data_IF_408768138715
#
_entry.id   IF_408768138715
#
_cell.length_a   1.000
_cell.length_b   1.000
_cell.length_c   1.000
_cell.angle_alpha   90.00
_cell.angle_beta   90.00
_cell.angle_gamma   90.00
#
_symmetry.space_group_name_H-M   'P 1'
#
loop_
_entity.id
_entity.type
_entity.pdbx_description
1 polymer ?
#
# COMPACT_ATOMS: atom_id res chain seq x y z
N UNK A 1 -50.55 23.44 22.00
CA UNK A 1 -50.14 22.64 20.58
C UNK A 1 -48.96 22.10 20.20
N UNK A 2 -49.25 20.83 20.59
CA UNK A 2 -47.20 19.95 20.75
C UNK A 2 -46.95 19.49 18.99
N UNK A 3 -46.22 20.23 18.29
CA UNK A 3 -45.50 20.08 16.85
C UNK A 3 -45.62 18.69 17.03
N UNK A 4 -46.32 17.56 15.92
CA UNK A 4 -46.48 16.07 15.60
C UNK A 4 -45.35 15.65 15.52
N UNK A 5 -44.19 14.81 16.23
CA UNK A 5 -42.70 13.97 15.68
C UNK A 5 -42.74 13.46 14.80
N UNK A 6 -42.21 13.56 13.82
CA UNK A 6 -42.34 12.83 12.52
C UNK A 6 -40.87 11.61 12.71
N UNK A 7 -41.54 11.13 13.25
CA UNK A 7 -40.70 9.36 13.29
C UNK A 7 -41.55 8.72 12.86
N UNK A 8 -41.66 8.43 11.77
CA UNK A 8 -42.09 7.67 10.61
C UNK A 8 -41.00 7.09 9.58
N UNK A 9 -40.62 6.03 9.29
CA UNK A 9 -40.20 5.06 8.35
C UNK A 9 -38.93 6.14 7.29
N UNK A 10 -38.52 6.81 7.60
CA UNK A 10 -37.35 6.93 6.16
C UNK A 10 -36.75 4.85 6.29
N UNK A 11 -37.36 4.64 5.24
CA UNK A 11 -36.75 3.40 4.76
C UNK A 11 -35.43 3.81 4.68
N UNK A 12 -34.60 2.90 5.45
CA UNK A 12 -33.15 3.29 4.61
C UNK A 12 -32.48 2.66 3.54
N UNK A 13 -32.20 2.91 2.91
CA UNK A 13 -32.08 2.67 1.62
C UNK A 13 -31.07 1.35 2.07
N UNK A 14 -31.20 0.42 1.37
CA UNK A 14 -30.52 -0.73 0.86
C UNK A 14 -29.01 -0.67 1.44
N UNK A 15 -28.58 -1.29 2.38
CA UNK A 15 -27.01 -1.77 2.47
C UNK A 15 -26.81 -2.28 1.47
N UNK A 16 -25.39 -1.39 0.59
CA UNK A 16 -24.92 -2.08 -0.81
C UNK A 16 -23.29 -1.63 -0.04
N UNK A 17 -22.76 -3.26 0.05
CA UNK A 17 -21.72 -3.53 0.84
C UNK A 17 -21.01 -4.64 -0.07
N UNK A 18 -19.72 -3.71 -0.68
CA UNK A 18 -18.21 -4.10 -1.60
C UNK A 18 -17.26 -4.57 -0.39
N UNK A 19 -16.64 -6.15 -0.78
CA UNK A 19 -15.91 -7.35 0.00
C UNK A 19 -15.03 -7.16 -1.15
N UNK A 20 -13.78 -6.98 -0.74
CA UNK A 20 -12.43 -6.96 -2.01
C UNK A 20 -11.81 -7.84 -0.96
N UNK A 21 -11.22 -8.98 -1.60
CA UNK A 21 -10.32 -9.99 -1.35
C UNK A 21 -9.77 -10.14 -2.56
N UNK A 22 -8.02 -10.63 -1.88
CA UNK A 22 -6.84 -11.04 -2.67
C UNK A 22 -7.40 -12.21 -3.61
N UNK A 23 -7.69 -13.52 -2.76
CA UNK A 23 -7.71 -14.64 -3.70
C UNK A 23 -8.68 -15.58 -3.92
N UNK A 24 -9.43 -16.56 -4.03
CA UNK A 24 -10.70 -17.52 -3.97
C UNK A 24 -9.64 -18.11 -2.57
N UNK A 25 -11.12 -17.85 -1.05
CA UNK A 25 -11.27 -18.69 -0.52
C UNK A 25 -11.71 -17.57 0.76
N UNK A 26 -10.63 -16.29 0.82
CA UNK A 26 -10.61 -15.42 1.62
C UNK A 26 -11.94 -15.03 2.14
N UNK A 27 -12.85 -14.84 1.58
CA UNK A 27 -14.21 -14.19 1.79
C UNK A 27 -14.61 -15.33 2.53
N UNK A 28 -14.46 -16.49 2.19
CA UNK A 28 -15.31 -17.79 3.24
C UNK A 28 -14.73 -17.65 4.62
N UNK A 29 -13.42 -17.79 4.73
CA UNK A 29 -12.67 -17.61 5.72
C UNK A 29 -13.17 -16.62 6.75
N UNK A 30 -12.91 -15.21 6.33
CA UNK A 30 -12.68 -13.92 6.58
C UNK A 30 -13.43 -13.74 6.92
N UNK A 31 -14.94 -13.49 5.88
CA UNK A 31 -16.50 -12.73 6.11
C UNK A 31 -17.24 -13.44 5.61
N UNK A 32 -17.44 -14.52 5.50
CA UNK A 32 -18.26 -15.45 5.15
C UNK A 32 -19.80 -15.57 5.62
N UNK A 33 -19.53 -15.44 7.13
CA UNK A 33 -20.99 -15.54 7.94
C UNK A 33 -21.17 -13.91 7.67
N UNK A 34 -20.32 -12.72 7.80
CA UNK A 34 -21.47 -11.40 7.58
C UNK A 34 -21.88 -11.22 6.35
N UNK A 35 -21.03 -11.88 5.37
CA UNK A 35 -21.48 -12.11 4.03
C UNK A 35 -22.68 -12.45 3.84
N UNK A 36 -23.19 -14.00 4.55
CA UNK A 36 -24.76 -14.96 5.05
C UNK A 36 -25.35 -13.91 5.36
N UNK A 37 -25.35 -12.91 6.63
CA UNK A 37 -25.97 -12.14 7.45
C UNK A 37 -26.93 -10.96 6.76
N UNK A 38 -25.85 -10.35 6.27
CA UNK A 38 -26.16 -9.10 5.51
C UNK A 38 -27.10 -9.54 4.34
N UNK A 39 -27.19 -10.53 3.31
CA UNK A 39 -27.54 -11.10 2.58
C UNK A 39 -29.50 -11.50 3.49
N UNK A 40 -29.26 -11.99 4.42
CA UNK A 40 -30.43 -12.26 5.05
C UNK A 40 -31.08 -11.11 5.66
N UNK A 41 -30.13 -10.38 5.87
CA UNK A 41 -31.29 -8.78 6.25
C UNK A 41 -31.44 -7.72 4.97
N UNK A 42 -31.62 -8.56 4.03
CA UNK A 42 -31.44 -7.58 2.11
C UNK A 42 -30.93 -6.82 2.14
N UNK A 43 -29.49 -6.72 2.21
CA UNK A 43 -28.44 -5.57 2.10
C UNK A 43 -28.22 -6.12 0.82
N UNK A 44 -27.58 -5.62 -0.48
CA UNK A 44 -26.97 -6.03 -1.68
C UNK A 44 -25.48 -6.16 -1.26
N UNK A 45 -24.63 -7.44 -1.60
CA UNK A 45 -23.22 -7.45 -1.06
C UNK A 45 -22.53 -7.90 -2.68
N UNK A 46 -21.52 -7.39 -3.55
CA UNK A 46 -20.72 -7.68 -4.06
C UNK A 46 -19.55 -7.89 -3.58
N UNK A 47 -18.72 -9.24 -4.16
CA UNK A 47 -17.78 -9.86 -3.52
C UNK A 47 -16.75 -9.56 -5.19
N UNK A 48 -15.15 -9.03 -4.44
CA UNK A 48 -14.48 -8.42 -5.63
C UNK A 48 -13.18 -9.40 -5.23
N UNK A 49 -12.60 -10.38 -6.12
CA UNK A 49 -11.44 -10.95 -5.84
C UNK A 49 -10.58 -10.59 -7.12
N UNK A 50 -9.57 -10.17 -6.18
CA UNK A 50 -8.42 -9.81 -7.12
C UNK A 50 -7.51 -10.43 -8.35
N UNK A 51 -6.91 -11.54 -7.86
CA UNK A 51 -6.34 -12.76 -8.34
C UNK A 51 -7.18 -14.36 -8.12
N UNK A 52 -7.07 -15.25 -9.24
CA UNK A 52 -7.65 -16.32 -9.20
C UNK A 52 -6.72 -17.38 -8.24
N UNK A 53 -5.57 -16.74 -7.33
CA UNK A 53 -4.95 -17.79 -6.82
C UNK A 53 -4.43 -19.29 -7.29
N UNK A 54 -3.18 -18.81 -8.64
CA UNK A 54 -2.64 -20.29 -9.07
C UNK A 54 -1.47 -20.08 -8.73
N UNK A 55 -0.85 -19.08 -7.37
CA UNK A 55 0.27 -19.76 -6.55
C UNK A 55 0.28 -20.64 -5.54
N UNK A 56 -1.29 -21.32 -5.17
CA UNK A 56 -2.04 -21.51 -4.23
C UNK A 56 -1.40 -23.08 -4.02
N UNK A 57 -0.83 -23.11 -2.83
CA UNK A 57 -0.83 -24.55 -2.14
C UNK A 57 -1.74 -25.53 -2.67
N UNK A 58 -1.86 -26.77 -2.34
CA UNK A 58 -3.20 -27.83 -3.19
C UNK A 58 -2.91 -28.91 -1.55
N UNK A 59 -3.70 -28.76 -0.79
CA UNK A 59 -4.07 -30.00 0.09
C UNK A 59 -4.24 -31.23 -0.31
N UNK A 60 -5.46 -31.90 -0.91
CA UNK A 60 -5.64 -32.94 -0.90
C UNK A 60 -5.03 -33.61 -1.53
N UNK A 61 -4.78 -35.25 -1.85
CA UNK A 61 -4.18 -35.85 -2.89
C UNK A 61 -4.57 -36.01 -3.88
N UNK A 62 -5.75 -36.30 -4.25
CA UNK A 62 -6.31 -36.30 -5.35
C UNK A 62 -6.23 -35.05 -6.29
N UNK A 63 -6.37 -33.67 -5.70
CA UNK A 63 -5.48 -32.48 -6.53
C UNK A 63 -4.60 -32.48 -7.21
N UNK A 64 -3.72 -32.98 -6.42
CA UNK A 64 -2.49 -32.87 -6.70
C UNK A 64 -1.65 -32.38 -7.96
N UNK A 65 -2.64 -33.36 -9.13
CA UNK A 65 -2.48 -33.51 -10.77
C UNK A 65 -2.44 -31.72 -10.87
N UNK A 66 -2.94 -31.01 -10.42
CA UNK A 66 -3.04 -29.23 -10.47
C UNK A 66 -1.55 -28.44 -9.83
N UNK A 67 -0.73 -29.37 -9.22
CA UNK A 67 0.16 -28.86 -8.50
C UNK A 67 1.32 -28.33 -9.50
N UNK A 68 1.92 -27.16 -9.90
CA UNK A 68 2.72 -26.73 -10.70
C UNK A 68 2.08 -26.27 -11.99
N UNK A 69 0.97 -26.36 -12.14
CA UNK A 69 0.33 -26.34 -13.22
C UNK A 69 -0.56 -25.02 -13.13
N UNK A 70 -0.40 -23.45 -12.95
CA UNK A 70 -0.83 -22.47 -12.49
C UNK A 70 -1.72 -22.23 -12.98
N UNK A 71 -2.16 -22.51 -14.37
CA UNK A 71 -3.45 -22.05 -15.32
C UNK A 71 -4.55 -22.85 -15.16
N UNK A 72 -4.35 -24.87 -14.91
CA UNK A 72 -5.30 -24.93 -14.40
C UNK A 72 -5.49 -25.15 -13.34
N UNK A 73 -4.81 -24.84 -11.84
CA UNK A 73 -5.21 -24.07 -11.05
C UNK A 73 -6.36 -23.12 -10.51
N UNK A 74 -5.99 -22.13 -11.34
CA UNK A 74 -6.70 -20.83 -11.79
C UNK A 74 -8.05 -21.38 -12.32
N UNK A 75 -8.18 -22.15 -13.02
CA UNK A 75 -9.52 -22.47 -13.52
C UNK A 75 -10.34 -23.28 -12.38
N UNK A 76 -9.94 -23.93 -11.61
CA UNK A 76 -10.02 -24.87 -10.70
C UNK A 76 -10.89 -24.22 -9.58
N UNK A 77 -10.05 -23.29 -9.31
CA UNK A 77 -10.44 -22.03 -8.03
C UNK A 77 -11.13 -21.03 -8.76
N UNK A 78 -11.38 -20.84 -10.09
CA UNK A 78 -12.56 -19.83 -10.32
C UNK A 78 -13.98 -20.32 -10.56
N UNK A 79 -14.03 -22.02 -10.23
CA UNK A 79 -15.11 -23.02 -9.98
C UNK A 79 -15.29 -23.22 -8.85
N UNK A 80 -14.18 -23.14 -7.87
CA UNK A 80 -14.78 -23.38 -6.48
C UNK A 80 -15.18 -21.78 -5.40
N UNK A 81 -14.54 -21.25 -6.08
CA UNK A 81 -15.28 -19.43 -5.71
C UNK A 81 -16.62 -19.62 -6.19
N UNK A 82 -17.11 -19.51 -7.30
CA UNK A 82 -18.69 -19.99 -7.86
C UNK A 82 -19.22 -20.52 -6.74
N UNK A 83 -18.83 -21.53 -6.73
CA UNK A 83 -20.28 -22.75 -5.64
C UNK A 83 -19.69 -22.21 -4.30
N UNK A 84 -18.72 -21.57 -3.76
CA UNK A 84 -18.43 -20.60 -2.79
C UNK A 84 -19.83 -19.82 -2.50
N UNK A 85 -19.48 -18.95 -3.47
CA UNK A 85 -20.71 -17.94 -3.78
C UNK A 85 -22.06 -18.72 -4.07
N UNK A 86 -22.17 -18.90 -4.21
CA UNK A 86 -23.34 -19.76 -4.86
C UNK A 86 -23.88 -20.31 -3.10
N UNK A 87 -22.98 -20.80 -2.47
CA UNK A 87 -23.08 -21.95 -0.90
C UNK A 87 -23.71 -20.27 0.21
N UNK A 88 -23.08 -19.47 -0.08
CA UNK A 88 -23.37 -18.14 0.81
C UNK A 88 -24.91 -17.32 0.31
N UNK A 89 -24.98 -17.22 -0.79
CA UNK A 89 -26.14 -16.11 -1.43
C UNK A 89 -26.00 -15.27 -2.22
N UNK A 90 -24.21 -15.29 -2.36
CA UNK A 90 -23.93 -14.26 -3.26
C UNK A 90 -24.03 -14.11 -5.00
N UNK A 91 -24.73 -13.37 -5.25
CA UNK A 91 -25.21 -13.48 -6.95
C UNK A 91 -24.09 -12.32 -7.71
N UNK A 92 -23.19 -11.63 -7.14
CA UNK A 92 -22.37 -10.41 -7.78
C UNK A 92 -21.24 -11.02 -7.05
N UNK A 93 -20.59 -11.66 -8.09
CA UNK A 93 -19.25 -12.12 -7.63
C UNK A 93 -17.98 -11.64 -8.67
N UNK A 94 -17.11 -10.63 -8.43
CA UNK A 94 -16.67 -10.17 -9.73
C UNK A 94 -14.93 -10.42 -9.56
N UNK A 95 -14.35 -10.23 -10.75
CA UNK A 95 -12.83 -10.78 -10.90
C UNK A 95 -12.12 -9.39 -11.42
N UNK A 96 -11.13 -9.01 -10.44
CA UNK A 96 -10.79 -7.63 -10.68
C UNK A 96 -9.85 -7.49 -12.09
N UNK A 97 -10.17 -6.35 -13.05
CA UNK A 97 -9.78 -6.03 -13.93
C UNK A 97 -10.75 -6.48 -15.23
N UNK A 98 -11.45 -7.65 -14.88
CA UNK A 98 -12.58 -7.81 -15.92
C UNK A 98 -13.59 -6.97 -16.44
N UNK A 99 -14.46 -6.99 -17.23
CA UNK A 99 -15.46 -6.20 -17.52
C UNK A 99 -16.83 -6.03 -16.20
N UNK A 100 -16.88 -4.94 -15.70
CA UNK A 100 -17.81 -3.84 -14.60
C UNK A 100 -16.62 -4.13 -13.62
N UNK A 101 -15.41 -4.55 -13.22
CA UNK A 101 -14.58 -4.52 -12.14
C UNK A 101 -12.90 -4.00 -13.18
N UNK A 102 -13.03 -3.24 -14.11
CA UNK A 102 -12.01 -2.58 -14.69
C UNK A 102 -12.57 -1.07 -14.92
N UNK A 103 -11.60 -0.29 -14.78
CA UNK A 103 -11.69 1.04 -15.24
C UNK A 103 -12.26 1.37 -16.52
N UNK A 104 -13.50 2.66 -16.42
CA UNK A 104 -14.05 2.30 -17.63
C UNK A 104 -13.20 2.79 -18.85
N UNK A 105 -13.09 2.59 -20.53
CA UNK A 105 -12.28 2.91 -21.23
C UNK A 105 -10.69 1.87 -21.16
N UNK A 106 -10.37 1.55 -19.88
CA UNK A 106 -9.09 0.49 -20.18
C UNK A 106 -9.52 -1.17 -20.63
N UNK A 107 -8.35 -1.48 -21.24
CA UNK A 107 -8.17 -2.70 -22.04
C UNK A 107 -8.67 -3.86 -20.57
N UNK A 108 -9.00 -4.82 -20.94
CA UNK A 108 -9.37 -5.74 -19.78
C UNK A 108 -8.03 -6.32 -19.14
N UNK A 109 -7.77 -6.65 -18.04
CA UNK A 109 -6.51 -6.95 -17.29
C UNK A 109 -6.44 -8.28 -16.39
N UNK A 110 -5.76 -8.91 -16.26
CA UNK A 110 -5.99 -10.19 -15.35
C UNK A 110 -4.50 -10.14 -14.51
N UNK A 111 -4.59 -9.39 -13.11
CA UNK A 111 -3.85 -9.78 -11.86
C UNK A 111 -3.54 -11.17 -12.15
N UNK A 112 -2.13 -11.12 -11.59
CA UNK A 112 -1.28 -12.52 -11.62
C UNK A 112 -1.15 -12.56 -9.58
N UNK A 113 -1.41 -14.00 -9.18
CA UNK A 113 -1.19 -14.00 -7.87
C UNK A 113 0.08 -14.02 -7.73
N UNK A 114 0.41 -13.05 -6.74
CA UNK A 114 2.19 -13.03 -6.65
C UNK A 114 3.04 -13.76 -5.84
N UNK A 115 2.21 -14.94 -5.17
CA UNK A 115 2.80 -15.86 -3.95
C UNK A 115 3.20 -15.46 -3.12
N UNK A 116 3.66 -16.22 -2.51
CA UNK A 116 4.24 -16.20 -1.10
C UNK A 116 5.21 -16.82 -0.58
N UNK A 117 6.73 -16.29 0.31
CA UNK A 117 7.42 -16.89 0.89
C UNK A 117 7.74 -16.83 2.68
N UNK A 118 8.20 -17.50 3.27
CA UNK A 118 7.96 -17.28 4.83
C UNK A 118 10.01 -16.54 4.74
N UNK A 119 10.17 -15.65 4.98
CA UNK A 119 11.40 -14.61 5.29
C UNK A 119 11.98 -14.19 6.39
N UNK A 120 13.01 -14.24 7.09
CA UNK A 120 13.08 -13.96 8.41
C UNK A 120 12.78 -13.11 9.18
N UNK A 121 11.73 -12.12 8.19
CA UNK A 121 11.18 -11.14 8.74
C UNK A 121 9.67 -11.00 8.74
N UNK A 122 9.43 -12.50 8.36
CA UNK A 122 8.05 -12.88 8.50
C UNK A 122 7.59 -12.97 6.57
N UNK A 123 6.44 -12.76 6.23
CA UNK A 123 5.86 -13.19 4.87
C UNK A 123 6.32 -11.99 4.03
N UNK A 124 6.92 -12.76 3.00
CA UNK A 124 7.80 -12.01 1.95
C UNK A 124 6.90 -12.69 0.38
N UNK A 125 7.16 -11.45 -0.35
CA UNK A 125 6.85 -11.88 -1.88
C UNK A 125 7.79 -12.86 -2.42
N UNK A 126 7.25 -13.73 -3.56
CA UNK A 126 7.73 -14.27 -4.04
C UNK A 126 9.19 -13.91 -4.96
N UNK A 127 10.59 -14.34 -5.11
CA UNK A 127 11.59 -13.82 -5.51
C UNK A 127 11.90 -13.43 -6.85
N UNK A 128 10.91 -14.18 -7.52
CA UNK A 128 11.28 -13.68 -8.80
C UNK A 128 8.80 -13.58 -9.28
N UNK A 129 8.80 -12.12 -9.47
CA UNK A 129 7.49 -12.22 -9.50
C UNK A 129 6.35 -12.06 -11.01
N UNK A 130 5.50 -12.54 -11.10
CA UNK A 130 4.55 -12.35 -12.66
C UNK A 130 5.00 -11.11 -12.85
N UNK A 131 5.01 -10.21 -14.38
CA UNK A 131 4.94 -9.29 -14.78
C UNK A 131 3.70 -8.73 -14.69
N UNK A 132 2.61 -9.63 -14.30
CA UNK A 132 1.10 -9.04 -13.82
C UNK A 132 0.90 -8.82 -12.24
N UNK A 133 1.95 -9.15 -11.86
CA UNK A 133 1.50 -10.03 -10.45
C UNK A 133 1.01 -8.14 -9.50
N UNK A 134 -0.17 -9.08 -8.55
CA UNK A 134 -0.89 -7.70 -8.03
C UNK A 134 -0.04 -7.03 -7.18
N UNK A 135 0.83 -7.74 -6.38
CA UNK A 135 1.79 -7.01 -5.49
C UNK A 135 2.77 -5.74 -6.47
N UNK A 136 2.63 -6.06 -7.59
CA UNK A 136 3.83 -5.02 -8.28
C UNK A 136 3.04 -4.21 -9.37
N UNK A 137 1.45 -4.23 -9.26
CA UNK A 137 0.33 -3.29 -9.62
C UNK A 137 0.58 -2.36 -9.30
N UNK A 138 0.25 -1.11 -10.32
CA UNK A 138 0.78 0.22 -9.69
C UNK A 138 -0.99 0.50 -8.96
N UNK A 139 -1.03 1.18 -7.64
CA UNK A 139 -2.15 1.04 -6.72
C UNK A 139 -2.99 1.84 -7.10
N UNK A 140 -2.78 3.09 -7.89
CA UNK A 140 -3.52 3.88 -8.21
C UNK A 140 -4.64 3.61 -9.40
N UNK A 141 -3.81 2.60 -10.10
CA UNK A 141 -4.92 1.41 -11.41
C UNK A 141 -5.76 0.55 -10.80
N UNK A 142 -5.39 0.37 -9.81
CA UNK A 142 -5.74 -1.29 -8.73
C UNK A 142 -6.89 -0.21 -8.58
N UNK A 143 -6.75 0.84 -7.60
CA UNK A 143 -7.95 1.69 -6.90
C UNK A 143 -8.82 2.17 -8.15
N UNK A 144 -8.35 2.55 -8.90
CA UNK A 144 -9.47 3.12 -10.36
C UNK A 144 -10.20 1.59 -10.58
N UNK A 145 -9.78 0.74 -10.76
CA UNK A 145 -10.73 -0.40 -10.97
C UNK A 145 -11.97 -0.70 -9.53
N UNK A 146 -11.19 -0.89 -8.63
CA UNK A 146 -11.94 -1.21 -7.52
C UNK A 146 -13.58 0.29 -7.44
N UNK A 147 -12.88 1.25 -7.75
CA UNK A 147 -13.65 2.50 -7.60
C UNK A 147 -14.82 2.39 -8.78
N UNK A 148 -14.67 1.71 -9.53
CA UNK A 148 -15.43 1.39 -11.08
C UNK A 148 -16.39 0.21 -10.18
N UNK A 149 -16.26 -0.47 -9.23
CA UNK A 149 -16.98 -1.31 -8.96
C UNK A 149 -17.75 -0.69 -7.93
N UNK A 150 -16.93 0.10 -6.50
CA UNK A 150 -17.68 1.07 -6.01
C UNK A 150 -19.16 2.12 -6.66
N UNK A 151 -18.80 2.79 -7.67
CA UNK A 151 -19.39 3.17 -8.50
C UNK A 151 -20.55 2.45 -9.31
N UNK A 152 -20.42 1.31 -9.40
CA UNK A 152 -21.73 0.63 -10.20
C UNK A 152 -22.32 -0.62 -9.83
N UNK A 153 -21.97 -0.85 -8.51
CA UNK A 153 -22.91 -1.09 -7.60
C UNK A 153 -23.47 -0.21 -6.54
N UNK A 154 -23.26 0.98 -6.64
CA UNK A 154 -23.43 2.17 -5.50
C UNK A 154 -23.16 1.68 -4.12
N UNK A 155 -22.03 1.13 -4.12
CA UNK A 155 -21.28 0.59 -2.99
C UNK A 155 -21.41 1.68 -1.55
N UNK A 156 -22.43 1.61 -0.54
CA UNK A 156 -22.20 2.44 0.64
C UNK A 156 -21.18 2.18 1.82
N UNK A 157 -20.03 0.88 1.92
CA UNK A 157 -19.21 0.93 2.61
C UNK A 157 -18.21 -0.09 1.60
N UNK A 158 -17.15 -0.59 2.09
CA UNK A 158 -16.12 -1.18 1.76
C UNK A 158 -15.32 -1.81 2.90
N UNK A 159 -15.32 -2.98 2.81
CA UNK A 159 -14.56 -3.81 3.67
C UNK A 159 -13.00 -5.27 3.13
N UNK A 160 -12.61 -4.77 3.29
CA UNK A 160 -11.48 -5.43 3.06
C UNK A 160 -10.13 -5.77 4.14
N UNK A 161 -8.93 -6.46 3.87
CA UNK A 161 -7.68 -6.27 4.86
C UNK A 161 -7.54 -5.27 6.10
N UNK A 162 -6.71 -5.28 7.12
CA UNK A 162 -5.75 -3.80 7.74
C UNK A 162 -4.60 -3.83 6.79
N UNK A 163 -4.09 -2.86 7.89
CA UNK A 163 -2.52 -2.37 6.62
C UNK A 163 -1.66 -3.62 6.26
N UNK A 164 -1.64 -4.80 7.22
CA UNK A 164 -0.60 -5.70 7.30
C UNK A 164 -1.13 -6.84 6.49
N UNK A 165 -2.17 -6.66 6.13
CA UNK A 165 -3.08 -7.96 5.00
C UNK A 165 -3.45 -9.00 6.31
N UNK A 166 -3.77 -8.77 6.97
CA UNK A 166 -3.88 -10.06 8.22
C UNK A 166 -2.72 -10.36 8.36
N UNK A 167 -2.03 -11.63 7.86
CA UNK A 167 -1.38 -12.46 8.58
C UNK A 167 0.45 -12.04 7.56
N UNK A 168 -0.08 -11.44 6.42
CA UNK A 168 1.17 -10.44 6.11
C UNK A 168 1.22 -10.77 4.65
N UNK A 169 0.45 -11.49 3.97
CA UNK A 169 0.34 -11.93 2.20
C UNK A 169 0.44 -10.56 1.78
N UNK A 170 1.90 -10.74 0.26
CA UNK A 170 1.80 -9.51 -0.16
C UNK A 170 0.53 -8.85 -0.91
N UNK A 171 -0.17 -9.52 -1.41
CA UNK A 171 -1.72 -9.48 -2.50
C UNK A 171 -2.99 -8.79 -1.48
N UNK A 172 -2.67 -9.23 0.00
CA UNK A 172 -3.35 -8.60 0.41
C UNK A 172 -3.30 -7.13 1.46
N UNK A 173 -1.71 -7.12 1.25
CA UNK A 173 -1.43 -5.83 1.61
C UNK A 173 -1.46 -4.59 0.24
N UNK A 174 -1.31 -5.71 -0.78
CA UNK A 174 -1.61 -4.56 -1.81
C UNK A 174 -3.32 -4.53 -2.27
N UNK A 175 -3.95 -5.33 -1.78
CA UNK A 175 -5.43 -5.14 -2.19
C UNK A 175 -6.35 -4.18 -0.73
N UNK A 176 -5.43 -4.31 0.25
CA UNK A 176 -5.67 -2.87 1.62
C UNK A 176 -5.43 -1.82 0.68
N UNK A 177 -4.42 -1.44 0.36
CA UNK A 177 -3.90 -0.36 0.08
C UNK A 177 -5.12 0.23 -1.62
N UNK A 178 -5.00 -0.79 -2.15
CA UNK A 178 -5.86 -0.09 -3.35
C UNK A 178 -7.32 -0.01 -3.18
N UNK A 179 -7.74 -1.03 -2.07
CA UNK A 179 -9.59 -0.53 -1.63
C UNK A 179 -9.56 0.44 -0.59
N UNK A 180 -8.74 0.72 0.24
CA UNK A 180 -8.47 2.03 0.98
C UNK A 180 -8.82 3.39 0.26
N UNK A 181 -7.80 3.43 -0.66
CA UNK A 181 -7.23 4.50 -1.53
C UNK A 181 -9.00 4.90 -2.53
N UNK A 182 -9.40 3.50 -2.71
CA UNK A 182 -10.51 3.54 -3.78
C UNK A 182 -11.50 4.26 -2.95
N UNK A 183 -11.71 3.70 -1.55
CA UNK A 183 -12.94 4.25 -0.50
C UNK A 183 -12.58 5.71 -0.69
N UNK A 184 -11.72 6.23 -0.29
CA UNK A 184 -11.14 7.19 0.07
C UNK A 184 -12.20 8.46 -1.01
N UNK A 185 -11.23 8.08 -2.01
CA UNK A 185 -11.44 8.88 -3.52
C UNK A 185 -13.18 8.55 -3.96
N UNK A 186 -13.54 7.50 -3.51
CA UNK A 186 -15.23 7.65 -3.49
C UNK A 186 -15.82 7.88 -2.22
N UNK A 187 -15.23 8.40 -1.13
CA UNK A 187 -16.00 9.00 0.12
C UNK A 187 -16.66 8.08 0.17
N UNK A 188 -16.69 6.66 0.83
CA UNK A 188 -17.20 6.19 1.73
C UNK A 188 -16.28 5.16 2.79
N UNK A 189 -17.53 4.87 3.31
CA UNK A 189 -16.82 4.28 4.69
C UNK A 189 -15.92 3.06 4.53
N UNK A 190 -14.76 3.32 4.57
CA UNK A 190 -13.77 1.76 4.65
C UNK A 190 -13.84 0.58 5.87
N UNK A 191 -14.31 -0.19 6.18
CA UNK A 191 -13.65 -1.61 7.10
C UNK A 191 -13.39 -2.45 7.03
N UNK A 192 -12.36 -2.84 8.15
CA UNK A 192 -11.05 -3.22 7.60
C UNK A 192 -11.28 -4.78 8.27
N UNK A 193 -10.92 -6.02 8.07
CA UNK A 193 -11.13 -7.29 8.90
C UNK A 193 -9.82 -7.35 10.41
N UNK A 194 -10.37 -7.45 11.03
CA UNK A 194 -9.69 -7.94 12.32
C UNK A 194 -8.88 -9.16 12.13
N UNK A 195 -7.80 -9.10 12.93
CA UNK A 195 -6.94 -10.39 12.57
C UNK A 195 -8.04 -11.05 14.25
N UNK A 196 -8.11 -12.67 14.14
CA UNK A 196 -8.67 -13.42 15.33
C UNK A 196 -8.60 -12.95 16.80
N UNK A 197 -7.38 -12.87 17.08
CA UNK A 197 -6.46 -12.08 18.53
C UNK A 197 -6.82 -11.07 18.66
N UNK A 198 -7.14 -9.95 18.02
CA UNK A 198 -7.25 -8.09 18.01
C UNK A 198 -8.59 -8.07 18.91
N UNK A 199 -7.65 -7.05 19.62
CA UNK A 199 -9.42 -6.72 20.96
C UNK A 199 -10.28 -6.01 19.82
N UNK A 200 -11.36 -6.51 20.02
CA UNK A 200 -12.63 -6.01 19.20
C UNK A 200 -12.60 -4.94 19.25
N UNK A 201 -12.35 -4.52 18.27
CA UNK A 201 -12.23 -3.15 17.22
C UNK A 201 -13.71 -2.60 16.72
N UNK A 202 -14.75 -2.10 17.33
CA UNK A 202 -15.39 -1.86 16.97
C UNK A 202 -17.13 -2.33 16.32
N UNK A 203 -16.86 -3.08 15.14
CA UNK A 203 -18.00 -3.37 14.60
C UNK A 203 -18.02 -5.22 14.76
N UNK A 204 -18.87 -6.32 15.15
CA UNK A 204 -18.60 -7.34 15.98
C UNK A 204 -20.03 -8.21 15.27
N UNK A 205 -20.32 -9.14 14.52
CA UNK A 205 -21.13 -9.75 13.85
C UNK A 205 -20.92 -11.33 13.92
N UNK A 206 -21.89 -11.58 14.87
CA UNK A 206 -22.43 -12.97 15.41
C UNK A 206 -22.82 -13.62 14.13
N UNK A 207 -22.24 -15.18 13.75
CA UNK A 207 -22.39 -15.81 12.94
C UNK A 207 -23.04 -16.84 12.42
N UNK A 208 -23.22 -17.13 14.07
CA UNK A 208 -24.39 -18.59 14.31
C UNK A 208 -24.85 -18.65 13.65
N UNK A 209 -26.07 -18.25 13.48
CA UNK A 209 -27.15 -18.75 12.73
C UNK A 209 -27.13 -19.30 11.37
N UNK A 210 -25.71 -18.77 10.51
CA UNK A 210 -25.66 -18.86 9.22
C UNK A 210 -24.48 -19.31 9.23
N UNK A 211 -23.65 -20.00 10.33
CA UNK A 211 -22.32 -21.03 10.02
C UNK A 211 -22.60 -21.82 9.31
N UNK A 212 -24.08 -22.73 8.75
CA UNK A 212 -23.82 -23.73 7.87
C UNK A 212 -23.73 -23.68 6.68
N UNK A 213 -24.20 -21.66 6.19
CA UNK A 213 -23.44 -21.59 5.38
C UNK A 213 -22.23 -21.31 5.18
N UNK A 214 -21.55 -20.23 5.95
CA UNK A 214 -20.48 -20.40 5.62
C UNK A 214 -19.66 -22.03 5.62
N UNK A 215 -19.65 -22.78 6.51
CA UNK A 215 -18.94 -24.29 6.35
C UNK A 215 -19.42 -24.59 4.89
N UNK A 216 -20.16 -24.19 4.69
CA UNK A 216 -20.54 -25.06 2.87
C UNK A 216 -19.79 -24.46 1.46
N UNK A 217 -19.70 -22.93 2.18
CA UNK A 217 -18.36 -22.04 1.53
C UNK A 217 -17.10 -22.37 1.41
N UNK A 218 -16.92 -22.69 2.38
CA UNK A 218 -15.51 -23.26 3.11
C UNK A 218 -14.98 -24.18 2.23
N UNK A 219 -15.95 -25.29 2.61
CA UNK A 219 -15.95 -26.97 2.24
C UNK A 219 -15.78 -26.46 0.34
N UNK A 220 -16.36 -25.74 -0.25
CA UNK A 220 -16.49 -25.50 -1.42
C UNK A 220 -14.95 -25.04 -2.29
N UNK A 221 -13.79 -24.43 -1.26
CA UNK A 221 -12.42 -24.62 -1.57
C UNK A 221 -11.63 -25.62 -1.15
N UNK A 222 -11.56 -27.12 -1.51
CA UNK A 222 -11.53 -28.29 -1.72
C UNK A 222 -9.85 -28.58 -1.98
N UNK A 223 -9.45 -27.45 -2.99
CA UNK A 223 -7.65 -27.49 -3.37
C UNK A 223 -7.21 -26.70 -1.90
N UNK A 224 -7.61 -25.63 -1.37
CA UNK A 224 -7.05 -24.76 -0.56
C UNK A 224 -7.61 -25.11 1.61
N UNK A 225 -8.63 -25.96 1.35
CA UNK A 225 -9.32 -26.20 2.25
C UNK A 225 -10.04 -27.73 2.72
N UNK A 226 -9.73 -28.13 4.07
CA UNK A 226 -10.30 -29.31 4.51
C UNK A 226 -10.99 -28.96 6.00
N UNK A 227 -12.53 -29.35 5.50
CA UNK A 227 -13.25 -29.35 7.09
C UNK A 227 -13.30 -30.41 7.51
N UNK A 228 -13.21 -30.42 8.90
CA UNK A 228 -13.35 -31.16 9.82
C UNK A 228 -14.40 -30.75 11.32
N UNK A 229 -15.08 -31.11 11.61
CA UNK A 229 -16.46 -30.76 12.58
C UNK A 229 -16.08 -29.47 12.64
N UNK A 230 -15.74 -28.69 13.72
CA UNK A 230 -15.72 -27.09 13.51
C UNK A 230 -14.19 -26.60 13.20
N UNK A 231 -13.16 -27.08 12.47
CA UNK A 231 -11.81 -26.65 12.44
C UNK A 231 -11.97 -27.22 10.89
N UNK A 232 -11.17 -26.12 10.28
CA UNK A 232 -10.77 -26.29 8.71
C UNK A 232 -9.47 -26.16 9.22
N UNK A 233 -8.71 -26.87 7.95
CA UNK A 233 -6.94 -28.12 7.41
C UNK A 233 -6.62 -26.62 6.37
N UNK A 234 -6.03 -25.55 7.01
CA UNK A 234 -5.30 -24.84 5.68
C UNK A 234 -4.14 -25.31 5.15
N UNK A 235 -3.78 -23.93 4.06
CA UNK A 235 -1.77 -24.82 3.10
C UNK A 235 -0.99 -24.13 4.52
N UNK A 236 -0.18 -25.19 4.47
CA UNK A 236 0.49 -25.37 5.51
C UNK A 236 0.44 -26.09 7.00
N UNK A 237 -0.70 -26.60 7.11
CA UNK A 237 -0.95 -27.93 7.72
C UNK A 237 -1.91 -27.68 9.14
N UNK A 238 -1.88 -26.41 9.34
CA UNK A 238 -2.38 -25.58 10.66
C UNK A 238 -3.81 -26.07 10.85
N UNK A 239 -4.87 -26.66 11.96
CA UNK A 239 -6.03 -26.55 12.10
C UNK A 239 -6.68 -25.35 12.58
N UNK A 240 -7.31 -24.53 12.27
CA UNK A 240 -8.11 -23.44 12.37
C UNK A 240 -9.55 -23.46 12.52
N UNK A 241 -10.17 -22.80 14.11
CA UNK A 241 -11.25 -23.29 14.24
C UNK A 241 -12.19 -22.17 13.30
N UNK A 242 -13.21 -22.70 12.95
CA UNK A 242 -14.72 -22.04 11.95
C UNK A 242 -15.09 -21.28 13.07
N UNK A 243 -14.53 -19.50 13.10
CA UNK A 243 -15.40 -19.16 14.11
C UNK A 243 -16.94 -18.36 14.00
N UNK A 244 -17.65 -18.25 14.97
CA UNK A 244 -19.19 -18.13 15.09
C UNK A 244 -19.06 -16.51 14.86
N UNK A 245 -17.62 -15.66 14.88
CA UNK A 245 -17.53 -14.41 15.25
C UNK A 245 -16.76 -13.73 14.05
N UNK A 246 -17.07 -12.80 13.52
CA UNK A 246 -16.52 -12.07 12.50
C UNK A 246 -16.43 -10.61 13.21
N UNK A 247 -15.28 -9.80 13.13
CA UNK A 247 -14.86 -8.71 13.75
C UNK A 247 -14.31 -7.72 12.92
N UNK A 248 -14.50 -5.90 12.92
CA UNK A 248 -13.93 -5.17 12.13
C UNK A 248 -13.98 -3.67 12.12
N UNK A 249 -13.13 -3.30 12.20
CA UNK A 249 -12.93 -1.77 12.59
C UNK A 249 -13.19 -0.87 11.20
N UNK A 250 -13.69 -0.08 11.61
CA UNK A 250 -13.89 1.02 10.92
C UNK A 250 -12.41 2.09 11.05
N UNK A 251 -12.02 2.43 9.91
CA UNK A 251 -10.52 3.53 9.77
C UNK A 251 -11.19 4.68 9.09
N UNK A 252 -10.72 5.49 10.22
CA UNK A 252 -11.04 7.04 10.43
C UNK A 252 -11.19 7.60 8.89
N UNK A 253 -12.01 8.06 8.06
CA UNK A 253 -12.16 9.12 7.00
C UNK A 253 -11.22 10.48 7.52
N UNK A 254 -9.37 10.27 6.78
CA UNK A 254 -8.99 11.62 6.85
C UNK A 254 -9.06 11.71 5.14
N UNK A 255 -9.94 12.73 5.30
CA UNK A 255 -9.69 13.47 3.81
C UNK A 255 -8.35 13.67 3.03
N UNK A 256 -8.16 13.02 2.06
CA UNK A 256 -6.66 13.42 1.48
C UNK A 256 -6.24 14.68 1.07
N UNK A 257 -5.25 15.30 1.78
CA UNK A 257 -4.93 16.46 1.15
C UNK A 257 -4.76 16.81 -0.41
N UNK A 258 -5.74 17.44 -1.20
CA UNK A 258 -5.19 17.40 -2.76
C UNK A 258 -4.04 17.99 -3.06
N UNK A 259 -3.38 18.12 -2.42
CA UNK A 259 -2.11 18.67 -2.61
C UNK A 259 -1.11 17.44 -2.16
N UNK A 260 -1.35 16.57 -1.48
CA UNK A 260 -0.33 15.36 -1.09
C UNK A 260 -0.90 15.06 -2.15
N UNK A 261 0.78 15.05 -3.27
CA UNK A 261 1.43 14.22 -4.92
C UNK A 261 1.33 12.36 -4.14
N UNK A 262 1.03 11.54 -5.17
CA UNK A 262 1.68 10.20 -4.52
C UNK A 262 2.48 10.17 -4.58
N UNK A 263 2.67 9.34 -3.25
CA UNK A 263 4.28 9.34 -2.52
C UNK A 263 4.97 7.78 -3.48
N UNK A 264 6.21 8.49 -3.12
CA UNK A 264 7.28 7.95 -4.15
C UNK A 264 7.03 6.06 -3.88
N UNK A 265 7.01 5.71 -2.92
CA UNK A 265 6.80 4.13 -2.37
C UNK A 265 5.64 4.09 -3.04
N UNK A 266 4.47 4.56 -3.48
CA UNK A 266 3.58 4.03 -4.22
C UNK A 266 3.30 4.11 -5.83
N UNK A 267 4.62 4.63 -6.41
CA UNK A 267 4.50 5.13 -7.74
C UNK A 267 5.17 3.74 -8.47
N UNK A 268 5.10 3.25 -9.80
CA UNK A 268 5.87 2.58 -10.84
C UNK A 268 6.75 2.33 -10.98
N UNK A 269 7.73 1.61 -10.81
CA UNK A 269 9.28 1.59 -11.30
C UNK A 269 9.39 2.56 -12.35
N UNK A 270 8.52 2.96 -13.45
CA UNK A 270 9.29 4.07 -14.38
C UNK A 270 8.55 5.27 -14.13
N UNK A 271 8.09 5.48 -12.87
CA UNK A 271 7.35 6.39 -12.48
C UNK A 271 8.33 7.10 -10.96
N UNK A 272 9.09 5.55 -10.62
CA UNK A 272 10.48 6.10 -9.79
C UNK A 272 11.94 6.51 -10.37
N UNK A 273 12.63 5.62 -11.50
CA UNK A 273 12.92 5.84 -12.62
C UNK A 273 12.87 7.58 -12.78
N UNK A 274 12.61 7.94 -13.53
CA UNK A 274 12.44 9.39 -14.17
C UNK A 274 12.92 10.39 -12.97
N UNK A 275 12.44 10.77 -11.77
CA UNK A 275 12.75 11.74 -10.54
C UNK A 275 14.77 11.60 -10.42
N UNK A 276 14.73 10.17 -10.57
CA UNK A 276 15.99 9.62 -10.14
C UNK A 276 17.22 10.05 -11.19
N UNK A 277 16.75 9.93 -12.06
CA UNK A 277 17.42 10.01 -13.39
C UNK A 277 17.48 11.80 -13.79
N UNK A 278 16.56 12.31 -13.58
CA UNK A 278 16.55 14.07 -13.17
C UNK A 278 17.64 14.18 -12.36
N UNK A 279 17.63 13.52 -11.11
CA UNK A 279 18.12 14.23 -10.18
C UNK A 279 19.68 13.88 -10.31
N UNK A 280 20.15 13.05 -10.82
CA UNK A 280 21.30 12.37 -10.99
C UNK A 280 22.15 13.39 -12.17
N UNK A 281 21.24 13.61 -12.78
CA UNK A 281 21.61 14.88 -14.33
C UNK A 281 21.81 16.01 -13.79
N UNK A 282 20.66 16.53 -12.88
CA UNK A 282 20.83 18.20 -12.10
C UNK A 282 21.75 18.01 -11.61
N UNK A 283 22.51 16.80 -10.53
CA UNK A 283 23.27 16.59 -9.60
C UNK A 283 24.83 16.95 -10.66
N UNK A 284 25.15 16.15 -11.83
CA UNK A 284 26.24 16.38 -12.59
C UNK A 284 26.28 18.11 -12.83
N UNK A 285 25.26 18.79 -13.28
CA UNK A 285 25.26 20.23 -13.55
C UNK A 285 25.92 21.31 -12.59
N UNK A 286 25.06 20.86 -11.44
CA UNK A 286 25.67 21.57 -10.26
C UNK A 286 27.04 21.56 -9.78
N UNK A 287 27.52 20.11 -10.16
CA UNK A 287 28.83 19.60 -9.72
C UNK A 287 29.35 20.53 -10.76
N UNK A 288 29.20 20.78 -11.65
CA UNK A 288 30.16 21.45 -13.04
C UNK A 288 30.81 22.64 -12.72
N UNK A 289 29.17 23.07 -12.30
CA UNK A 289 29.07 24.65 -11.84
C UNK A 289 29.96 25.22 -11.55
N UNK A 290 29.09 23.96 -9.78
CA UNK A 290 30.76 25.11 -8.75
C UNK A 290 32.13 24.46 -8.58
N UNK A 291 32.34 23.20 -9.33
CA UNK A 291 33.57 23.36 -9.92
C UNK A 291 34.75 24.71 -10.59
N UNK A 292 33.53 24.97 -11.35
CA UNK A 292 33.91 26.21 -12.17
C UNK A 292 33.97 27.69 -11.66
N UNK A 293 33.12 27.20 -10.50
CA UNK A 293 32.86 28.80 -9.78
C UNK A 293 33.58 28.40 -8.27
N UNK A 294 34.63 27.95 -7.58
CA UNK A 294 34.57 28.00 -6.79
C UNK A 294 35.66 28.54 -6.42
N UNK A 295 37.08 28.98 -8.00
CA UNK A 295 38.24 29.55 -7.95
C UNK A 295 37.52 31.25 -7.48
N UNK A 296 36.26 31.59 -7.66
CA UNK A 296 35.72 33.19 -7.66
C UNK A 296 36.18 33.56 -6.52
N UNK A 297 36.82 34.56 -6.00
CA UNK A 297 37.41 34.95 -5.22
C UNK A 297 36.57 36.80 -5.20
N UNK A 298 36.01 37.48 -4.27
CA UNK A 298 35.61 38.69 -3.73
C UNK A 298 36.78 39.34 -3.19
N UNK A 299 36.88 40.52 -3.42
CA UNK A 299 37.62 41.41 -2.32
C UNK A 299 36.77 42.87 -1.72
N UNK A 300 36.11 42.76 -0.93
CA UNK A 300 35.47 43.77 0.47
C UNK A 300 36.26 44.30 1.55
N UNK A 301 36.71 45.78 1.27
CA UNK A 301 37.13 46.14 2.46
C UNK A 301 38.65 46.12 2.74
N UNK A 302 39.24 45.50 1.79
CA UNK A 302 40.70 45.12 1.74
C UNK A 302 41.05 43.65 1.99
N UNK A 303 39.61 42.43 2.29
CA UNK A 303 39.66 41.04 2.67
C UNK A 303 39.33 40.60 1.71
N UNK A 304 39.53 39.62 1.44
CA UNK A 304 39.76 38.58 0.12
C UNK A 304 38.86 36.92 0.16
N UNK A 305 37.22 37.20 0.20
CA UNK A 305 37.12 36.27 0.42
C UNK A 305 36.29 35.07 -0.30
N UNK A 306 36.50 33.99 -0.31
CA UNK A 306 36.31 32.98 -0.99
C UNK A 306 34.79 32.53 -1.35
N UNK A 307 33.80 33.58 -2.09
CA UNK A 307 32.56 33.58 -2.31
C UNK A 307 32.53 32.15 -3.63
N UNK A 308 32.90 32.39 -4.16
CA UNK A 308 32.69 31.00 -5.10
C UNK A 308 32.50 29.87 -4.22
N UNK A 309 33.53 29.44 -3.60
CA UNK A 309 33.50 28.55 -2.48
C UNK A 309 32.63 28.04 -1.56
N UNK A 310 32.09 29.44 -1.03
CA UNK A 310 31.14 29.44 0.20
C UNK A 310 29.44 29.52 -1.09
N UNK A 311 29.43 30.06 -1.58
CA UNK A 311 28.25 29.94 -2.18
C UNK A 311 28.40 28.39 -3.34
N UNK A 312 29.16 27.69 -3.44
CA UNK A 312 28.68 26.33 -4.24
C UNK A 312 28.95 25.24 -3.51
N UNK A 313 29.43 25.37 -1.91
CA UNK A 313 29.08 24.50 -0.70
C UNK A 313 27.21 25.14 -0.80
N UNK A 314 27.09 26.15 -0.19
CA UNK A 314 25.85 26.44 -0.02
C UNK A 314 25.02 25.85 -0.80
N UNK A 315 25.05 26.12 -2.59
CA UNK A 315 24.42 25.63 -3.40
C UNK A 315 23.87 23.90 -3.47
N UNK A 316 25.05 23.75 -3.52
CA UNK A 316 25.22 21.80 -3.08
C UNK A 316 24.10 21.31 -2.05
N UNK A 317 24.63 22.18 -0.65
CA UNK A 317 23.43 22.33 0.32
C UNK A 317 21.81 22.21 0.15
N UNK A 318 21.70 23.22 -0.33
CA UNK A 318 20.51 23.83 -0.63
C UNK A 318 19.77 22.53 -1.77
N UNK A 319 20.32 21.93 -2.87
CA UNK A 319 19.65 20.77 -3.45
C UNK A 319 19.67 19.78 -3.06
N UNK A 320 20.63 18.96 -2.11
CA UNK A 320 20.30 17.78 -1.47
C UNK A 320 19.13 17.89 -0.48
N UNK A 321 19.21 18.81 0.28
CA UNK A 321 18.51 19.44 1.59
C UNK A 321 16.97 19.15 0.81
N UNK A 322 16.48 20.31 -0.22
CA UNK A 322 15.52 20.86 -1.29
C UNK A 322 15.33 19.36 -1.67
N UNK A 323 15.73 18.37 -2.12
CA UNK A 323 15.67 17.15 -2.81
C UNK A 323 14.98 16.21 -1.53
N UNK A 324 15.83 16.07 -0.49
CA UNK A 324 15.68 15.71 0.77
C UNK A 324 14.25 15.85 1.45
N UNK A 325 13.91 17.40 0.94
CA UNK A 325 12.61 17.64 2.23
C UNK A 325 11.28 17.45 0.57
N UNK A 326 11.44 17.15 -0.72
CA UNK A 326 10.20 17.27 -1.81
C UNK A 326 10.42 15.72 -1.52
N UNK A 327 11.04 14.95 -1.45
CA UNK A 327 10.82 13.47 -1.49
C UNK A 327 11.51 13.02 -0.58
N UNK A 328 10.11 12.60 0.34
CA UNK A 328 10.11 11.73 1.46
C UNK A 328 11.07 10.45 1.30
N UNK A 329 12.10 10.43 0.87
CA UNK A 329 13.07 9.25 0.58
C UNK A 329 14.70 10.15 0.24
N UNK A 330 15.61 8.92 0.35
CA UNK A 330 17.14 9.51 0.29
C UNK A 330 17.37 9.03 -0.97
N UNK A 331 16.65 8.52 -1.73
CA UNK A 331 17.19 7.90 -3.05
C UNK A 331 17.17 8.74 -4.18
N UNK A 332 16.29 10.06 -4.01
CA UNK A 332 16.30 10.84 -4.79
C UNK A 332 17.56 12.20 -4.32
N UNK A 333 17.53 12.38 -3.61
CA UNK A 333 18.86 13.22 -3.09
C UNK A 333 20.53 12.11 -3.09
N UNK A 334 20.48 11.41 -2.66
CA UNK A 334 21.28 9.90 -3.01
C UNK A 334 21.81 10.19 -4.67
N UNK A 335 20.74 9.85 -5.35
CA UNK A 335 21.16 10.17 -6.91
C UNK A 335 21.99 11.65 -7.21
N UNK A 336 21.16 13.06 -7.16
CA UNK A 336 21.78 14.11 -7.02
C UNK A 336 23.52 14.04 -6.02
N UNK A 337 23.70 13.55 -5.50
CA UNK A 337 25.10 13.23 -4.54
C UNK A 337 25.93 12.63 -5.70
N UNK A 338 25.52 11.53 -5.78
CA UNK A 338 25.98 10.40 -7.10
C UNK A 338 26.75 11.67 -7.93
N UNK A 339 25.71 12.40 -9.00
CA UNK A 339 26.24 13.35 -10.11
C UNK A 339 26.82 14.25 -9.60
N UNK A 340 26.75 14.73 -8.65
CA UNK A 340 27.55 16.22 -7.84
C UNK A 340 29.04 15.28 -7.58
N UNK A 341 29.16 14.61 -6.78
CA UNK A 341 30.22 13.84 -6.45
C UNK A 341 31.23 13.40 -7.73
N UNK A 342 30.46 12.56 -8.58
CA UNK A 342 31.25 12.33 -9.95
C UNK A 342 31.35 13.30 -10.79
N UNK A 343 30.89 14.33 -10.81
CA UNK A 343 31.54 15.50 -11.61
C UNK A 343 32.90 16.24 -11.25
N UNK A 344 32.60 16.35 -9.78
CA UNK A 344 34.01 16.72 -9.05
C UNK A 344 34.94 15.70 -9.32
N UNK A 345 35.06 14.59 -8.79
CA UNK A 345 35.99 13.45 -8.98
C UNK A 345 36.18 14.13 -10.82
N UNK A 346 35.66 13.48 -11.63
CA UNK A 346 35.81 14.04 -12.74
C UNK A 346 36.65 15.14 -13.32
N UNK A 347 36.30 16.50 -12.71
CA UNK A 347 36.89 17.36 -13.42
C UNK A 347 38.02 17.49 -12.04
N UNK A 348 38.62 16.71 -11.45
CA UNK A 348 39.54 16.91 -10.63
C UNK A 348 40.52 16.09 -11.15
N UNK A 349 40.47 15.11 -12.49
CA UNK A 349 41.79 14.00 -12.93
C UNK A 349 42.34 15.35 -14.10
N UNK A 350 43.55 14.56 -14.65
CA UNK A 350 44.22 15.59 -15.50
C UNK A 350 43.42 15.38 -16.70
N UNK A 351 43.34 16.54 -17.53
CA UNK A 351 42.75 16.07 -19.01
C UNK A 351 43.57 15.43 -19.86
N UNK A 352 43.35 15.56 -21.01
CA UNK A 352 44.31 15.19 -21.81
C UNK A 352 45.14 15.97 -22.75
N UNK A 353 45.10 17.15 -21.95
CA UNK A 353 45.92 18.65 -22.60
C UNK A 353 46.80 18.94 -20.84
N UNK A 354 47.06 18.16 -19.86
CA UNK A 354 47.84 18.30 -18.75
C UNK A 354 46.99 19.65 -17.69
N UNK A 355 46.13 20.17 -18.31
CA UNK A 355 44.93 21.00 -17.41
C UNK A 355 44.18 20.45 -16.53
N UNK A 356 44.38 20.33 -14.77
CA UNK A 356 43.36 19.94 -13.88
C UNK A 356 42.49 21.67 -13.62
N UNK A 357 41.39 21.23 -13.82
CA UNK A 357 40.44 22.23 -13.65
C UNK A 357 39.96 22.71 -12.36
N UNK A 358 40.61 22.18 -11.34
CA UNK A 358 40.83 22.21 -9.63
C UNK A 358 41.88 22.26 -9.44
N UNK A 359 42.63 23.65 -9.45
CA UNK A 359 44.12 23.63 -9.24
C UNK A 359 44.58 23.44 -7.70
N UNK A 360 45.76 23.05 -7.70
CA UNK A 360 46.49 22.99 -6.31
C UNK A 360 46.23 24.25 -5.23
N UNK A 361 45.58 25.07 -4.46
CA UNK A 361 45.25 25.78 -3.62
C UNK A 361 44.78 26.03 -2.38
N UNK A 362 45.41 26.94 -1.30
CA UNK A 362 45.25 26.50 -0.04
C UNK A 362 44.00 25.99 0.44
N UNK A 363 43.00 26.20 -0.49
CA UNK A 363 41.63 26.27 0.04
C UNK A 363 40.47 24.82 -0.78
N UNK A 364 41.28 24.33 -1.70
CA UNK A 364 40.97 23.40 -2.72
C UNK A 364 40.25 22.20 -1.83
N UNK A 365 40.67 21.54 -0.52
CA UNK A 365 40.63 20.74 0.29
C UNK A 365 38.98 20.53 0.94
N UNK A 366 38.93 22.50 0.87
CA UNK A 366 37.74 22.53 1.45
C UNK A 366 36.47 21.91 0.55
N UNK A 367 36.65 22.03 -0.88
CA UNK A 367 36.12 22.41 -1.88
C UNK A 367 35.63 20.53 -2.33
N UNK A 368 37.04 20.03 -2.26
CA UNK A 368 36.75 18.69 -2.29
C UNK A 368 36.07 17.65 -1.24
N UNK A 369 36.08 17.86 -0.11
CA UNK A 369 35.64 17.48 1.22
C UNK A 369 34.19 17.71 1.83
N UNK A 370 33.80 19.43 1.41
CA UNK A 370 32.75 19.69 1.93
C UNK A 370 31.53 19.26 0.91
N UNK A 371 31.47 18.94 -0.32
CA UNK A 371 30.52 18.33 -0.50
C UNK A 371 29.90 16.81 -0.29
N UNK A 372 31.31 15.98 0.08
CA UNK A 372 31.36 14.59 1.09
C UNK A 372 30.82 15.34 2.03
N UNK A 373 30.88 15.97 2.91
CA UNK A 373 30.41 15.83 4.31
C UNK A 373 29.13 16.22 3.92
N UNK A 374 28.70 17.01 3.11
CA UNK A 374 27.38 17.57 2.71
C UNK A 374 26.31 16.56 2.57
N UNK A 375 26.70 15.90 1.28
CA UNK A 375 26.08 14.65 1.23
C UNK A 375 25.83 13.53 2.51
N UNK A 376 26.96 13.32 3.13
CA UNK A 376 26.88 12.29 4.07
C UNK A 376 26.01 12.91 5.32
N UNK A 377 26.07 14.28 6.08
CA UNK A 377 25.22 14.22 6.77
C UNK A 377 23.60 14.49 6.45
N UNK A 378 23.74 14.60 4.96
CA UNK A 378 22.15 15.14 4.72
C UNK A 378 21.42 13.53 4.25
N UNK A 379 21.97 12.67 3.53
CA UNK A 379 21.42 11.65 3.79
C UNK A 379 21.51 10.50 5.00
N UNK A 380 22.19 10.91 6.24
CA UNK A 380 22.13 10.32 6.93
C UNK A 380 21.14 11.27 7.86
N UNK A 381 20.69 12.35 7.61
CA UNK A 381 19.63 13.16 8.56
C UNK A 381 18.34 11.77 8.77
N UNK A 382 17.53 11.77 9.42
CA UNK A 382 16.48 10.74 10.18
C UNK A 382 15.08 11.84 9.35
N UNK A 383 14.33 10.80 9.27
CA UNK A 383 12.57 11.46 8.67
C UNK A 383 12.59 12.05 9.70
N UNK A 384 12.23 13.84 9.36
CA UNK A 384 11.70 14.68 10.36
C UNK A 384 10.27 13.69 10.73
N UNK A 385 9.83 12.61 11.33
CA UNK A 385 8.26 12.36 11.65
C UNK A 385 7.40 13.50 11.83
N UNK A 386 6.43 14.34 10.91
CA UNK A 386 5.41 15.06 11.77
C UNK A 386 5.14 14.25 12.68
N UNK A 387 4.88 15.18 13.91
CA UNK A 387 4.33 14.74 15.22
C UNK A 387 3.04 14.04 14.87
N UNK A 388 2.40 13.56 14.85
CA UNK A 388 1.22 12.69 14.80
C UNK A 388 -0.02 14.28 15.83
N UNK A 389 -0.23 14.82 15.12
CA UNK A 389 -1.20 16.09 16.12
C UNK A 389 -2.25 15.05 17.11
N UNK A 390 -1.87 13.62 17.61
CA UNK A 390 -2.97 13.03 18.25
C UNK A 390 -2.33 13.04 19.31
N UNK A 391 -1.96 13.52 20.29
CA UNK A 391 -2.47 13.35 21.90
C UNK A 391 -2.97 14.75 22.33
N UNK A 392 -4.02 15.33 21.92
CA UNK A 392 -4.62 16.24 22.88
C UNK A 392 -5.30 15.03 23.96
N UNK A 393 -4.26 14.90 24.60
CA UNK A 393 -5.09 13.53 26.20
C UNK A 393 -6.41 14.49 26.57
N UNK A 394 -7.45 13.71 26.69
CA UNK A 394 -8.44 14.09 27.55
C UNK A 394 -8.60 14.80 28.55
N UNK A 395 -8.46 16.31 28.43
CA UNK A 395 -8.86 16.67 30.13
C UNK A 395 -9.20 15.63 31.16
N UNK A 396 -8.69 15.45 32.19
CA UNK A 396 -8.87 14.43 33.37
C UNK A 396 -10.47 15.77 33.86
N UNK A 397 -11.55 14.92 33.69
CA UNK A 397 -12.54 15.59 34.74
C UNK A 397 -12.12 16.10 36.45
N UNK A 398 -12.31 17.34 36.97
CA UNK A 398 -11.70 17.85 38.07
C UNK A 398 -13.18 17.39 39.05
N UNK A 399 -12.68 16.35 39.98
CA UNK A 399 -12.99 16.15 41.15
C UNK A 399 -14.55 16.65 41.64
N UNK A 400 -15.88 16.43 40.97
CA UNK A 400 -16.33 16.86 42.12
C UNK A 400 -16.44 16.68 43.76
N UNK A 401 -17.39 17.77 44.10
CA UNK A 401 -17.06 17.35 45.98
C UNK A 401 -17.82 16.31 46.20
N UNK A 402 -17.05 15.35 47.10
CA UNK A 402 -17.60 14.75 48.01
C UNK A 402 -18.49 15.59 49.23
N UNK A 403 -20.24 15.26 49.09
CA UNK A 403 -20.60 16.15 50.02
C UNK A 403 -21.34 14.20 50.97
N UNK A 404 -21.27 15.12 52.29
CA UNK A 404 -20.98 14.02 54.11
C UNK A 404 -21.97 13.15 54.08
#
# INVERSE_FOLDING_TARGET
MRRPSNDSDAATDPERILFVHAHPDDESIATGGTIATLLDRGASVTVLTCTRGEQGEIIPHDLQHLSGHPLALAAHRESELAAAMSAVGVTDHRWLGAPGARMTGAAPRRYADSGMVWGESGPEPLPVLAPDALFSADVGEVAADIATVIATTGATAVVSYDDRGGYGHPDHIAAHHAARRAAEVMSVPFYTIDAPDAAPGGTVVDVTAVLDRKTRALAAHRSQLTIEGERMLQPGGQYVPITTVESYHRLGTQRPDPRAGVEFADRTFGGRAIPVAVALIGGVAVGAITTVSHTVTLTVAGVTVPTGLILGLAAIAAVIVGLRVLYDNRIVAGAASVGILGMIALLSLESAGGSVLIPATDTVGYFIYGPVLIAGLVLAWPKIVQPTRDKIAPLSDPKGPSVP
#
